data_IF_670801122311
#
_entry.id   IF_670801122311
#
_cell.length_a   1.000
_cell.length_b   1.000
_cell.length_c   1.000
_cell.angle_alpha   90.00
_cell.angle_beta   90.00
_cell.angle_gamma   90.00
#
_symmetry.space_group_name_H-M   'P 1'
#
loop_
_entity.id
_entity.type
_entity.pdbx_description
1 polymer ?
#
# COMPACT_ATOMS: atom_id res chain seq x y z
N UNK A 1 -3.88 32.86 -17.87
CA UNK A 1 -3.05 31.93 -17.87
C UNK A 1 -2.87 30.28 -18.26
N UNK A 2 -1.96 30.21 -19.05
CA UNK A 2 -1.86 28.74 -20.47
C UNK A 2 -2.39 28.28 -19.04
N UNK A 3 -3.63 27.37 -19.24
CA UNK A 3 -3.99 26.03 -19.11
C UNK A 3 -3.47 25.03 -19.64
N UNK A 4 -1.72 24.52 -19.41
CA UNK A 4 -1.51 23.83 -19.96
C UNK A 4 -1.81 22.70 -20.23
N UNK A 5 -2.41 21.59 -21.33
CA UNK A 5 -2.49 20.48 -22.09
C UNK A 5 -2.99 20.09 -21.14
N UNK A 6 -4.75 20.28 -20.50
CA UNK A 6 -5.49 19.51 -19.31
C UNK A 6 -5.10 17.84 -19.89
N UNK A 7 -5.43 17.70 -20.68
CA UNK A 7 -5.61 15.85 -21.41
C UNK A 7 -4.18 15.57 -21.07
N UNK A 8 -3.18 15.86 -20.91
CA UNK A 8 -1.42 15.51 -20.97
C UNK A 8 -1.43 15.93 -19.46
N UNK A 9 -1.95 16.65 -18.81
CA UNK A 9 -1.40 16.59 -17.56
C UNK A 9 -1.96 15.47 -16.41
N UNK A 10 -3.41 14.99 -17.07
CA UNK A 10 -4.09 14.07 -16.21
C UNK A 10 -4.03 12.72 -17.15
N UNK A 11 -2.72 12.71 -18.09
CA UNK A 11 -2.30 11.12 -18.34
C UNK A 11 -1.27 11.41 -17.46
N UNK A 12 -0.34 11.97 -17.33
CA UNK A 12 0.89 11.84 -16.19
C UNK A 12 0.51 11.35 -14.79
N UNK A 13 -0.52 12.24 -14.51
CA UNK A 13 -0.72 11.69 -13.06
C UNK A 13 -1.90 10.26 -12.94
N UNK A 14 -1.98 10.00 -14.12
CA UNK A 14 -2.49 8.25 -13.97
C UNK A 14 -1.21 7.75 -14.39
N UNK A 15 -0.49 7.59 -14.95
CA UNK A 15 0.71 6.91 -15.38
C UNK A 15 1.46 7.05 -13.71
N UNK A 16 1.79 8.09 -13.44
CA UNK A 16 2.60 8.12 -11.87
C UNK A 16 1.68 7.42 -11.04
N UNK A 17 0.62 7.55 -10.89
CA UNK A 17 -0.12 7.17 -9.50
C UNK A 17 -0.63 5.45 -9.92
N UNK A 18 -0.88 5.14 -10.78
CA UNK A 18 -1.73 3.76 -11.09
C UNK A 18 -1.00 2.65 -10.75
N UNK A 19 -0.01 2.31 -11.00
CA UNK A 19 0.92 1.27 -10.00
C UNK A 19 0.90 1.11 -8.88
N UNK A 20 0.96 2.49 -7.65
CA UNK A 20 1.06 2.66 -6.92
C UNK A 20 -0.22 2.38 -6.45
N UNK A 21 -1.40 2.59 -6.83
CA UNK A 21 -2.67 2.64 -6.13
C UNK A 21 -2.85 1.28 -6.17
N UNK A 22 -2.66 0.94 -7.10
CA UNK A 22 -3.10 -0.95 -7.63
C UNK A 22 -2.55 -1.74 -6.43
N UNK A 23 -0.93 -1.69 -5.80
CA UNK A 23 -0.45 -2.23 -4.93
C UNK A 23 -1.18 -1.58 -3.90
N UNK A 24 -1.04 -0.15 -3.13
CA UNK A 24 -1.66 -0.38 -2.34
C UNK A 24 -3.25 -0.70 -2.20
N UNK A 25 -4.11 -1.19 -2.97
CA UNK A 25 -5.56 -1.59 -2.89
C UNK A 25 -5.12 -3.07 -2.74
N UNK A 26 -4.26 -3.86 -3.56
CA UNK A 26 -4.22 -5.12 -3.51
C UNK A 26 -3.32 -5.50 -1.64
N UNK A 27 -2.82 -4.99 -1.58
CA UNK A 27 -2.00 -5.50 0.07
C UNK A 27 -3.07 -4.91 1.70
N UNK A 28 -4.14 -4.10 0.60
CA UNK A 28 -4.97 -4.12 1.76
C UNK A 28 -6.16 -5.24 1.62
N UNK A 29 -6.33 -5.54 0.41
CA UNK A 29 -7.09 -7.12 0.63
C UNK A 29 -6.69 -8.11 1.46
N UNK A 30 -5.43 -8.40 1.46
CA UNK A 30 -4.14 -9.17 1.85
C UNK A 30 -3.97 -9.12 3.72
N UNK A 31 -4.04 -7.67 3.95
CA UNK A 31 -4.57 -7.19 5.37
C UNK A 31 -5.39 -7.38 6.16
N UNK A 32 -6.27 -7.52 4.95
CA UNK A 32 -8.08 -7.49 5.60
C UNK A 32 -7.95 -9.23 5.81
N UNK A 33 -7.35 -10.27 4.82
CA UNK A 33 -7.51 -11.70 4.95
C UNK A 33 -6.48 -11.96 6.60
N UNK A 34 -5.47 -11.23 6.26
CA UNK A 34 -4.25 -11.40 7.52
C UNK A 34 -5.04 -11.09 9.09
N UNK A 35 -5.18 -9.85 8.73
CA UNK A 35 -6.13 -9.45 10.26
C UNK A 35 -7.45 -9.93 10.81
N UNK A 36 -8.11 -10.34 10.01
CA UNK A 36 -9.51 -10.66 10.11
C UNK A 36 -9.61 -12.59 10.15
N UNK A 37 -8.68 -13.00 9.83
CA UNK A 37 -8.38 -14.77 9.94
C UNK A 37 -9.58 -14.88 11.28
N UNK A 38 -10.44 -16.35 10.02
CA UNK A 38 -11.18 -16.99 11.42
C UNK A 38 -10.28 -17.59 12.45
N UNK A 39 -11.01 -17.49 13.78
CA UNK A 39 -10.78 -18.16 15.19
C UNK A 39 -9.93 -19.61 14.35
N UNK A 40 -9.06 -20.19 14.85
CA UNK A 40 -8.71 -21.32 14.40
C UNK A 40 -6.75 -21.47 15.17
N UNK A 41 -6.25 -22.47 14.15
CA UNK A 41 -4.71 -22.70 14.61
C UNK A 41 -4.21 -21.99 13.93
N UNK A 42 -3.93 -21.15 12.11
CA UNK A 42 -3.45 -20.82 11.63
C UNK A 42 -3.54 -18.76 12.08
N UNK A 43 -4.70 -18.67 13.07
CA UNK A 43 -5.26 -17.61 13.72
C UNK A 43 -4.04 -17.44 14.85
N UNK A 44 -3.80 -18.15 15.70
CA UNK A 44 -2.84 -18.45 16.71
C UNK A 44 -1.36 -18.40 16.35
N UNK A 45 -0.82 -18.94 15.10
CA UNK A 45 0.29 -19.34 14.60
C UNK A 45 0.54 -17.20 13.75
N UNK A 46 -0.47 -17.26 13.23
CA UNK A 46 -0.16 -15.09 13.07
C UNK A 46 0.35 -14.18 14.30
N UNK A 47 -0.70 -14.73 15.36
CA UNK A 47 -0.18 -14.11 16.33
C UNK A 47 0.60 -14.37 17.09
N UNK A 48 1.57 -15.09 16.99
CA UNK A 48 3.16 -15.94 17.59
C UNK A 48 3.71 -15.23 16.52
N UNK A 49 3.78 -15.13 15.19
CA UNK A 49 5.10 -14.38 14.60
C UNK A 49 4.78 -12.96 15.09
N UNK A 50 3.21 -12.28 15.03
CA UNK A 50 3.35 -11.19 15.48
C UNK A 50 3.61 -10.67 16.96
N UNK A 51 3.58 -11.77 17.72
CA UNK A 51 3.98 -11.30 18.95
C UNK A 51 5.79 -11.17 19.26
N UNK A 52 6.36 -12.13 18.35
CA UNK A 52 7.93 -12.34 18.54
C UNK A 52 8.52 -11.21 17.62
N UNK A 53 7.80 -10.79 16.46
CA UNK A 53 8.19 -9.27 15.84
C UNK A 53 6.93 -8.60 15.69
N UNK A 54 6.98 -7.77 16.87
CA UNK A 54 4.91 -6.80 16.33
C UNK A 54 5.54 -6.42 14.84
N UNK A 55 4.03 -6.55 14.22
CA UNK A 55 4.19 -5.41 13.23
C UNK A 55 3.84 -4.33 13.79
N UNK A 56 5.73 -3.52 13.74
CA UNK A 56 5.82 -2.47 13.61
C UNK A 56 5.09 -1.59 12.48
N UNK A 57 5.92 -0.06 12.41
CA UNK A 57 5.84 0.43 10.76
C UNK A 57 6.81 -0.53 9.83
N UNK A 58 7.60 -1.26 9.99
CA UNK A 58 8.67 -1.99 9.69
C UNK A 58 7.88 -3.16 7.86
N UNK A 59 5.97 -3.84 8.61
CA UNK A 59 5.36 -4.01 7.54
C UNK A 59 4.54 -2.87 6.33
N UNK A 60 4.62 -2.09 7.15
CA UNK A 60 3.88 -0.88 5.89
C UNK A 60 5.06 0.27 5.75
N UNK A 61 6.28 -0.11 6.16
CA UNK A 61 7.19 0.98 5.35
C UNK A 61 6.45 1.40 4.04
N UNK A 62 6.66 0.66 3.57
CA UNK A 62 6.43 0.68 2.04
C UNK A 62 4.91 1.97 1.68
N UNK A 63 4.17 1.83 2.73
CA UNK A 63 2.99 2.72 2.64
C UNK A 63 3.50 4.16 3.46
N UNK A 64 4.04 4.20 4.39
CA UNK A 64 4.17 5.34 5.17
C UNK A 64 5.46 6.13 4.64
N UNK A 65 6.66 5.79 4.12
CA UNK A 65 7.96 6.02 4.05
C UNK A 65 8.06 6.07 2.04
N UNK A 66 6.54 6.38 1.58
CA UNK A 66 7.00 6.33 0.18
C UNK A 66 6.30 7.89 0.24
N UNK A 67 7.44 8.58 -0.29
CA UNK A 67 7.83 9.77 -1.22
C UNK A 67 7.27 9.72 -2.21
N UNK A 68 6.31 10.30 -2.75
CA UNK A 68 5.54 10.55 -4.08
C UNK A 68 6.25 11.57 -4.83
N UNK A 69 7.27 12.53 -4.04
CA UNK A 69 7.50 13.90 -4.72
C UNK A 69 9.13 13.01 -5.36
N UNK A 70 9.80 11.59 -5.14
CA UNK A 70 11.14 11.08 -5.45
C UNK A 70 11.18 10.31 -6.63
N UNK A 71 9.62 9.83 -6.82
CA UNK A 71 9.26 8.97 -8.31
C UNK A 71 9.32 9.51 -9.18
N UNK A 72 10.36 9.54 -10.47
CA UNK A 72 10.19 10.61 -11.24
C UNK A 72 8.72 9.95 -12.23
N UNK A 73 8.47 11.28 -12.66
CA UNK A 73 7.41 11.32 -13.66
C UNK A 73 7.30 11.06 -14.93
#
# INVERSE_FOLDING_TARGET
MNTSDAPSALRRYEDARKGRTAQVQTSALMNRDLFHMVDGQEQKDRDMIFSISPPGMSILDWVYEYDALTVAV
#
